data_IF_747037751117
#
_entry.id   IF_747037751117
#
_cell.length_a   1.000
_cell.length_b   1.000
_cell.length_c   1.000
_cell.angle_alpha   90.00
_cell.angle_beta   90.00
_cell.angle_gamma   90.00
#
_symmetry.space_group_name_H-M   'P 1'
#
loop_
_entity.id
_entity.type
_entity.pdbx_description
1 polymer ?
#
# COMPACT_ATOMS: atom_id res chain seq x y z
N UNK A 1 11.52 -10.71 22.94
CA UNK A 1 10.39 -11.45 22.79
C UNK A 1 10.09 -10.73 21.83
N UNK A 2 9.88 -9.17 21.63
CA UNK A 2 8.77 -8.65 20.72
C UNK A 2 9.58 -8.39 19.08
N UNK A 3 11.03 -8.35 19.44
CA UNK A 3 11.73 -8.30 17.72
C UNK A 3 11.21 -9.10 17.02
N UNK A 4 11.16 -10.84 17.16
CA UNK A 4 10.76 -11.66 16.27
C UNK A 4 9.69 -11.62 15.71
N UNK A 5 8.57 -11.22 16.38
CA UNK A 5 7.16 -10.80 15.86
C UNK A 5 7.01 -9.95 15.14
N UNK A 6 7.94 -8.77 15.07
CA UNK A 6 8.37 -7.52 14.22
C UNK A 6 8.70 -8.01 12.78
N UNK A 7 9.94 -9.10 13.25
CA UNK A 7 10.39 -9.58 11.86
C UNK A 7 9.19 -10.56 10.90
N UNK A 8 8.18 -10.98 11.59
CA UNK A 8 7.24 -11.86 11.27
C UNK A 8 6.21 -10.98 10.13
N UNK A 9 5.66 -9.90 10.95
CA UNK A 9 4.54 -9.55 10.71
C UNK A 9 5.54 -8.44 9.51
N UNK A 10 6.09 -7.64 9.10
CA UNK A 10 7.12 -7.24 8.14
C UNK A 10 7.62 -8.41 6.83
N UNK A 11 7.90 -9.60 7.42
CA UNK A 11 7.51 -10.76 6.16
C UNK A 11 6.09 -10.83 5.89
N UNK A 12 5.27 -11.12 6.53
CA UNK A 12 3.64 -11.10 6.12
C UNK A 12 3.57 -9.75 4.84
N UNK A 13 3.71 -9.04 5.58
CA UNK A 13 3.56 -7.65 4.59
C UNK A 13 4.05 -7.85 3.37
N UNK A 14 5.38 -8.19 3.34
CA UNK A 14 5.58 -7.90 1.78
C UNK A 14 5.54 -9.38 0.91
N UNK A 15 5.14 -10.31 1.65
CA UNK A 15 4.48 -11.00 0.71
C UNK A 15 2.97 -11.11 0.20
N UNK A 16 2.38 -9.89 1.09
CA UNK A 16 0.80 -9.52 0.80
C UNK A 16 1.28 -8.00 -0.69
N UNK A 17 2.29 -7.29 -0.38
CA UNK A 17 2.71 -6.14 -1.14
C UNK A 17 3.00 -7.71 -2.75
N UNK A 18 4.23 -8.23 -2.58
CA UNK A 18 4.42 -9.25 -3.87
C UNK A 18 3.07 -9.79 -4.86
N UNK A 19 2.17 -10.38 -3.80
CA UNK A 19 0.85 -11.19 -4.07
C UNK A 19 -0.20 -9.74 -4.69
N UNK A 20 -0.29 -8.43 -4.55
CA UNK A 20 -1.13 -7.87 -5.15
C UNK A 20 -0.43 -7.17 -6.17
N UNK A 21 0.91 -6.99 -6.56
CA UNK A 21 1.93 -6.71 -7.87
C UNK A 21 1.48 -8.27 -8.92
N UNK A 22 1.48 -9.32 -8.29
CA UNK A 22 1.35 -9.98 -9.54
C UNK A 22 -0.10 -9.68 -9.89
N UNK A 23 -0.74 -9.81 -8.94
CA UNK A 23 -2.45 -9.81 -9.15
C UNK A 23 -2.83 -9.02 -10.20
N UNK A 24 -2.51 -7.78 -10.08
CA UNK A 24 -2.76 -7.01 -11.96
C UNK A 24 -1.83 -6.72 -12.51
N UNK A 25 -2.75 -6.55 -13.65
CA UNK A 25 -1.63 -6.29 -14.89
C UNK A 25 -0.58 -5.10 -14.50
N UNK A 26 -1.39 -4.18 -13.90
CA UNK A 26 -0.40 -2.94 -14.12
C UNK A 26 -0.53 -2.36 -13.05
N UNK A 27 0.92 -1.46 -12.32
CA UNK A 27 0.87 -1.19 -11.06
C UNK A 27 1.15 0.06 -11.09
N UNK A 28 1.15 1.54 -10.72
CA UNK A 28 1.39 2.74 -9.97
C UNK A 28 2.09 2.91 -8.93
N UNK A 29 3.25 3.80 -8.79
CA UNK A 29 3.88 3.91 -7.60
C UNK A 29 3.92 5.23 -7.60
N UNK A 30 3.56 5.95 -6.37
CA UNK A 30 4.09 7.23 -6.25
C UNK A 30 4.37 7.64 -4.64
N UNK A 31 5.23 8.28 -4.43
CA UNK A 31 5.77 9.03 -3.63
C UNK A 31 4.40 10.22 -2.28
N UNK A 32 3.70 9.74 -1.52
CA UNK A 32 2.98 10.55 -0.65
C UNK A 32 3.20 11.63 0.07
N UNK A 33 4.99 11.75 0.09
CA UNK A 33 5.66 12.86 0.89
C UNK A 33 4.87 14.24 0.87
N UNK A 34 4.22 14.96 1.73
CA UNK A 34 3.74 15.98 1.89
C UNK A 34 2.17 15.75 1.11
N UNK A 35 1.68 14.77 1.33
CA UNK A 35 0.59 15.09 0.62
C UNK A 35 -0.71 14.87 2.35
N UNK A 36 -1.46 15.85 1.86
CA UNK A 36 -2.28 15.87 3.15
C UNK A 36 -4.00 14.46 3.18
N UNK A 37 -3.95 14.17 4.16
CA UNK A 37 -4.74 13.64 4.36
C UNK A 37 -6.30 13.45 3.57
N UNK A 38 -7.03 14.98 3.44
CA UNK A 38 -7.77 15.62 2.48
C UNK A 38 -7.76 14.76 0.84
N UNK A 39 -6.60 15.45 0.81
CA UNK A 39 -6.05 15.15 -1.03
C UNK A 39 -6.21 13.52 -1.13
N UNK A 40 -5.61 12.85 -0.05
CA UNK A 40 -5.05 11.42 -0.51
C UNK A 40 -7.20 10.72 -0.21
N UNK A 41 -8.20 11.09 0.01
CA UNK A 41 -9.00 11.07 0.57
C UNK A 41 -9.87 11.34 -0.81
N UNK A 42 -10.05 12.48 -1.29
CA UNK A 42 -10.10 12.86 -2.40
C UNK A 42 -9.88 12.15 -3.71
N UNK A 43 -8.88 11.49 -4.09
CA UNK A 43 -8.04 10.55 -4.76
C UNK A 43 -8.87 9.54 -4.37
N UNK A 44 -8.62 8.46 -3.55
CA UNK A 44 -9.46 7.72 -3.48
C UNK A 44 -10.84 7.34 -3.85
N UNK A 45 -11.92 8.74 -3.86
CA UNK A 45 -12.64 8.97 -4.17
C UNK A 45 -12.87 8.98 -5.39
N UNK A 46 -12.33 9.86 -6.10
CA UNK A 46 -12.27 9.73 -7.86
C UNK A 46 -12.02 8.20 -8.52
N UNK A 47 -10.97 7.44 -7.63
CA UNK A 47 -10.47 6.46 -8.45
C UNK A 47 -10.97 5.14 -8.33
N UNK A 48 -12.98 5.34 -6.79
CA UNK A 48 -13.05 4.36 -6.59
C UNK A 48 -13.28 3.13 -7.06
N UNK A 49 -13.63 2.48 -7.18
CA UNK A 49 -13.99 0.72 -7.93
C UNK A 49 -13.34 1.22 -9.47
N UNK A 50 -12.31 1.93 -10.03
CA UNK A 50 -11.57 1.87 -10.86
C UNK A 50 -10.10 0.95 -10.64
N UNK A 51 -9.61 1.30 -9.39
CA UNK A 51 -8.15 0.72 -8.34
C UNK A 51 -8.04 0.65 -7.12
N UNK A 52 -7.02 -0.52 -7.10
CA UNK A 52 -6.90 -0.97 -5.57
C UNK A 52 -6.13 -0.12 -5.19
N UNK A 53 -6.07 0.92 -4.24
CA UNK A 53 -4.89 1.59 -3.52
C UNK A 53 -4.92 1.30 -2.58
N UNK A 54 -3.57 1.13 -2.14
CA UNK A 54 -2.58 1.04 -0.87
C UNK A 54 -1.76 1.87 -0.41
N UNK A 55 -1.59 2.20 0.46
CA UNK A 55 -0.55 3.02 1.16
C UNK A 55 0.42 2.07 1.96
N UNK A 56 1.56 1.81 2.22
CA UNK A 56 2.94 1.14 2.84
C UNK A 56 3.97 1.86 3.27
N UNK A 57 4.38 1.64 5.21
CA UNK A 57 5.47 2.12 5.35
C UNK A 57 6.54 1.72 4.81
N UNK A 58 8.24 1.87 4.57
CA UNK A 58 9.05 1.29 4.79
C UNK A 58 9.46 0.64 5.80
#
# INVERSE_FOLDING_TARGET
MVQRQVLVKKAEEVKEIVNLINKYRAVGIADIHKVRAAQLQGLRKKLKGKVYMRVFKN
#
